data_IF_846409240895
#
_entry.id   IF_846409240895
#
_cell.length_a   1.000
_cell.length_b   1.000
_cell.length_c   1.000
_cell.angle_alpha   90.00
_cell.angle_beta   90.00
_cell.angle_gamma   90.00
#
_symmetry.space_group_name_H-M   'P 1'
#
loop_
_entity.id
_entity.type
_entity.pdbx_description
1 polymer ?
#
# COMPACT_ATOMS: atom_id res chain seq x y z
N UNK A 1 -3.71 -18.76 -7.50
CA UNK A 1 -3.36 -18.06 -5.80
C UNK A 1 -1.81 -18.23 -5.51
N UNK A 2 -1.98 -16.58 -5.45
CA UNK A 2 -0.45 -16.26 -4.70
C UNK A 2 -0.19 -16.23 -2.86
N UNK A 3 0.48 -16.51 -2.05
CA UNK A 3 0.86 -17.17 -0.62
C UNK A 3 0.84 -15.37 -0.27
N UNK A 4 0.35 -14.74 0.87
CA UNK A 4 -0.06 -13.25 1.12
C UNK A 4 0.68 -13.09 2.33
N UNK A 5 1.73 -12.41 2.50
CA UNK A 5 2.51 -11.55 3.63
C UNK A 5 1.96 -10.75 4.32
N UNK A 6 1.67 -10.16 5.68
CA UNK A 6 1.02 -8.70 5.71
C UNK A 6 2.39 -8.37 6.39
N UNK A 7 3.08 -7.33 6.13
CA UNK A 7 4.53 -6.43 6.36
C UNK A 7 3.51 -5.58 7.66
N UNK A 8 4.08 -5.91 8.57
CA UNK A 8 3.87 -4.61 9.93
C UNK A 8 4.50 -4.53 10.83
N UNK A 9 4.45 -3.16 11.37
CA UNK A 9 5.38 -2.33 12.46
C UNK A 9 4.91 -1.25 12.96
N UNK A 10 5.46 -0.56 14.17
CA UNK A 10 5.12 0.22 14.33
C UNK A 10 5.89 1.67 13.61
N UNK A 11 6.13 3.10 14.28
CA UNK A 11 6.50 4.48 13.04
C UNK A 11 7.74 4.43 13.36
N UNK A 12 8.37 4.44 12.63
CA UNK A 12 9.79 4.58 12.40
C UNK A 12 10.63 3.16 12.89
N UNK A 13 9.77 2.39 12.21
CA UNK A 13 10.66 0.61 12.32
C UNK A 13 11.48 0.04 11.13
N UNK A 14 11.16 1.08 9.91
CA UNK A 14 12.12 0.59 8.75
C UNK A 14 11.21 -0.19 7.54
N UNK A 15 9.57 -0.37 7.95
CA UNK A 15 8.81 -1.20 7.16
C UNK A 15 9.13 -1.00 5.86
N UNK A 16 9.08 0.44 5.23
CA UNK A 16 9.33 0.84 3.75
C UNK A 16 10.66 0.37 2.79
N UNK A 17 11.61 0.08 4.12
CA UNK A 17 13.09 -0.15 3.82
C UNK A 17 13.11 -1.97 3.55
N UNK A 18 12.12 -2.80 4.50
CA UNK A 18 11.88 -4.01 4.05
C UNK A 18 11.23 -4.17 2.87
N UNK A 19 10.22 -3.18 2.57
CA UNK A 19 9.11 -3.49 1.39
C UNK A 19 10.17 -3.39 -0.18
N UNK A 20 11.13 -2.21 0.03
CA UNK A 20 11.74 -2.31 -0.75
C UNK A 20 12.52 -3.28 -1.40
N UNK A 21 13.48 -4.21 -0.03
CA UNK A 21 14.16 -5.25 -0.39
C UNK A 21 13.20 -6.21 -0.85
N UNK A 22 12.31 -6.75 -0.21
CA UNK A 22 11.20 -7.40 -1.19
C UNK A 22 11.18 -7.33 -2.59
N UNK A 23 10.49 -6.01 -2.76
CA UNK A 23 10.27 -5.63 -4.12
C UNK A 23 11.77 -5.79 -5.29
N UNK A 24 12.98 -5.55 -4.43
CA UNK A 24 14.16 -5.86 -5.47
C UNK A 24 14.27 -7.71 -6.03
N UNK A 25 13.48 -8.48 -4.85
CA UNK A 25 13.53 -9.77 -4.92
C UNK A 25 12.23 -10.28 -5.98
N UNK A 26 11.89 -9.20 -6.88
CA UNK A 26 11.03 -9.69 -7.83
C UNK A 26 9.46 -9.83 -7.16
N UNK A 27 9.28 -9.76 -5.82
CA UNK A 27 8.35 -9.59 -4.79
C UNK A 27 6.99 -8.53 -4.97
N UNK A 28 6.11 -9.04 -5.80
CA UNK A 28 4.68 -7.45 -5.70
C UNK A 28 4.15 -7.10 -4.19
N UNK A 29 4.69 -5.95 -3.85
CA UNK A 29 3.99 -5.13 -3.00
C UNK A 29 2.59 -4.34 -3.07
N UNK A 30 1.62 -4.41 -1.95
CA UNK A 30 0.53 -4.24 -2.29
C UNK A 30 0.49 -3.11 -1.10
N UNK A 31 0.37 -1.75 -1.19
CA UNK A 31 0.65 -0.88 0.18
C UNK A 31 -0.56 -0.14 0.02
N UNK A 32 -1.31 -0.70 1.24
CA UNK A 32 -2.44 -0.16 1.87
C UNK A 32 -2.27 0.94 2.33
N UNK A 33 -1.47 1.78 2.24
CA UNK A 33 -1.62 3.39 2.39
C UNK A 33 -2.04 4.12 1.36
N UNK A 34 -1.44 3.19 0.25
CA UNK A 34 -1.77 3.76 -1.28
C UNK A 34 -3.29 3.52 -1.77
N UNK A 35 -3.71 2.38 -1.51
CA UNK A 35 -4.85 1.82 -1.49
C UNK A 35 -6.33 2.98 -1.42
N UNK A 36 -5.76 2.93 0.06
CA UNK A 36 -6.58 3.53 0.89
C UNK A 36 -6.59 5.41 0.53
N UNK A 37 -5.71 6.04 -0.30
CA UNK A 37 -5.79 7.49 -0.56
C UNK A 37 -6.72 7.27 -1.87
N UNK A 38 -6.44 6.30 -2.72
CA UNK A 38 -6.85 5.78 -4.36
C UNK A 38 -8.74 5.72 -4.05
N UNK A 39 -8.88 5.15 -3.04
CA UNK A 39 -10.04 4.96 -2.59
C UNK A 39 -11.26 6.26 -2.01
N UNK A 40 -10.48 7.28 -0.99
CA UNK A 40 -10.58 8.44 -0.27
C UNK A 40 -10.67 9.54 -1.56
N UNK A 41 -9.66 9.25 -2.92
CA UNK A 41 -9.73 9.83 -3.88
C UNK A 41 -10.81 10.06 -5.08
N UNK A 42 -11.09 8.65 -5.01
CA UNK A 42 -12.26 8.11 -6.04
C UNK A 42 -13.62 8.52 -5.39
N UNK A 43 -13.97 8.64 -3.97
CA UNK A 43 -15.30 8.83 -3.38
C UNK A 43 -15.50 10.88 -3.69
N UNK A 44 -14.24 11.16 -4.30
CA UNK A 44 -14.55 12.76 -3.50
C UNK A 44 -15.00 13.48 -5.07
N UNK A 45 -13.63 12.56 -5.89
CA UNK A 45 -14.11 12.98 -7.72
C UNK A 45 -15.77 12.63 -7.93
N UNK A 46 -16.30 12.02 -7.37
CA UNK A 46 -18.23 11.27 -7.87
C UNK A 46 -19.00 12.52 -6.56
N UNK A 47 -18.21 13.12 -5.82
CA UNK A 47 -19.19 14.25 -5.17
C UNK A 47 -19.57 15.53 -5.54
N UNK A 48 -18.67 15.77 -6.34
CA UNK A 48 -18.62 16.99 -6.59
C UNK A 48 -18.48 17.32 -8.83
N UNK A 49 -19.44 16.26 -9.16
CA UNK A 49 -19.91 16.17 -10.40
C UNK A 49 -21.32 16.74 -10.35
N UNK A 50 -22.00 17.30 -9.48
CA UNK A 50 -23.18 18.23 -9.54
C UNK A 50 -22.93 19.33 -9.03
#
# INVERSE_FOLDING_TARGET
MGYIVALTGGIGSGKSTVADAFSRLGITIIDADIIARQVVEARYTRTKRH
#
